data_IF_190364902418
#
_entry.id   IF_190364902418
#
_cell.length_a   1.000
_cell.length_b   1.000
_cell.length_c   1.000
_cell.angle_alpha   90.00
_cell.angle_beta   90.00
_cell.angle_gamma   90.00
#
_symmetry.space_group_name_H-M   'P 1'
#
loop_
_entity.id
_entity.type
_entity.pdbx_description
1 polymer ?
#
# COMPACT_ATOMS: atom_id res chain seq x y z
N UNK A 1 -1.52 0.98 -10.07
CA UNK A 1 -1.94 -0.10 -9.04
C UNK A 1 -2.35 -0.02 -7.55
N UNK A 2 -2.91 -0.55 -7.18
CA UNK A 2 -3.41 -0.66 -5.71
C UNK A 2 -2.48 -1.59 -4.81
N UNK A 3 -2.31 -1.65 -3.93
CA UNK A 3 -1.46 -2.45 -3.10
C UNK A 3 -1.59 -2.15 -1.47
N UNK A 4 -1.38 -3.19 -0.59
CA UNK A 4 -1.30 -2.75 0.79
C UNK A 4 0.20 -3.50 1.91
N UNK A 5 0.42 -2.98 2.54
CA UNK A 5 1.81 -3.35 3.12
C UNK A 5 1.80 -3.37 4.67
N UNK A 6 1.93 -4.66 5.44
CA UNK A 6 2.57 -4.46 6.91
C UNK A 6 3.58 -3.62 7.69
N UNK A 7 3.18 -3.12 8.28
CA UNK A 7 4.10 -1.98 9.35
C UNK A 7 4.07 -2.25 10.19
N UNK A 8 4.67 -3.04 11.09
CA UNK A 8 4.99 -3.79 12.14
C UNK A 8 5.80 -2.61 12.91
N UNK A 9 4.83 -2.88 14.36
CA UNK A 9 5.73 -1.75 15.44
C UNK A 9 6.18 -2.28 16.34
N UNK A 10 6.05 -3.64 16.73
CA UNK A 10 6.93 -4.57 17.79
C UNK A 10 6.76 -5.93 16.95
N UNK A 11 7.84 -6.68 17.72
CA UNK A 11 7.59 -8.16 17.90
C UNK A 11 6.29 -8.80 18.89
N UNK A 12 5.55 -9.87 18.11
CA UNK A 12 4.39 -10.12 18.80
C UNK A 12 4.57 -10.69 20.00
N UNK A 13 5.30 -10.80 20.66
CA UNK A 13 5.60 -11.19 21.76
C UNK A 13 5.38 -9.63 23.11
N UNK A 14 5.78 -8.34 22.38
CA UNK A 14 5.58 -7.62 23.43
C UNK A 14 4.36 -6.66 23.01
N UNK A 15 3.74 -7.06 21.93
CA UNK A 15 2.28 -6.40 20.95
C UNK A 15 1.50 -6.08 22.99
N UNK A 16 1.18 -7.17 23.32
CA UNK A 16 0.11 -6.69 25.31
C UNK A 16 0.99 -5.63 26.01
N UNK A 17 2.26 -5.26 25.73
CA UNK A 17 3.20 -4.26 26.46
C UNK A 17 3.63 -3.04 25.67
N UNK A 18 2.66 -2.98 24.37
CA UNK A 18 3.12 -1.97 23.42
C UNK A 18 2.47 -0.68 24.10
N UNK A 19 2.62 0.17 24.38
CA UNK A 19 2.58 1.90 24.35
C UNK A 19 2.30 2.44 23.34
N UNK A 20 2.18 2.23 22.22
CA UNK A 20 1.88 3.24 21.07
C UNK A 20 0.36 3.22 21.04
N UNK A 21 0.13 4.53 21.10
CA UNK A 21 -1.87 4.67 21.15
C UNK A 21 -2.15 4.53 22.30
N UNK A 22 -1.80 4.54 23.31
CA UNK A 22 -1.96 4.53 24.33
C UNK A 22 -2.86 5.61 24.82
N UNK A 23 -2.50 6.86 24.44
CA UNK A 23 -2.65 8.15 24.85
C UNK A 23 -3.73 8.75 23.83
N UNK A 24 -4.00 8.11 22.66
CA UNK A 24 -4.49 8.35 21.40
C UNK A 24 -5.51 7.17 21.22
N UNK A 25 -6.14 6.54 21.31
CA UNK A 25 -6.87 4.90 21.15
C UNK A 25 -7.24 4.76 19.79
N UNK A 26 -8.04 5.41 19.26
CA UNK A 26 -8.51 5.64 17.73
C UNK A 26 -7.19 5.56 16.95
N UNK A 27 -6.15 5.72 17.19
CA UNK A 27 -4.93 5.92 16.26
C UNK A 27 -3.70 4.11 16.84
N UNK A 28 -4.78 3.77 18.10
CA UNK A 28 -3.98 2.50 17.95
C UNK A 28 -3.40 1.46 16.71
N UNK A 29 -2.10 0.59 17.07
CA UNK A 29 -2.19 -0.13 16.36
C UNK A 29 -3.04 -1.52 16.64
N UNK A 30 -3.11 -2.82 15.39
CA UNK A 30 -4.40 -3.35 15.76
C UNK A 30 -3.18 -4.81 15.15
N UNK A 31 -3.75 -6.01 16.11
CA UNK A 31 -3.74 -7.39 15.24
C UNK A 31 -3.64 -7.47 13.92
N UNK A 32 -3.34 -7.64 12.80
CA UNK A 32 -3.43 -8.11 10.95
C UNK A 32 -3.19 -9.22 11.20
N UNK A 33 -3.59 -9.86 10.05
CA UNK A 33 -2.52 -11.07 8.80
C UNK A 33 -2.04 -10.29 7.83
N UNK A 34 -0.68 -10.99 7.61
CA UNK A 34 -0.40 -11.09 6.04
C UNK A 34 -0.44 -12.52 5.17
N UNK A 35 -1.08 -12.17 4.82
CA UNK A 35 -1.64 -13.21 3.72
C UNK A 35 -0.29 -13.95 3.10
N UNK A 36 0.59 -13.01 1.92
CA UNK A 36 1.66 -13.10 1.53
C UNK A 36 3.03 -13.65 2.43
N UNK A 37 3.30 -13.88 3.86
CA UNK A 37 3.81 -13.73 4.55
C UNK A 37 3.57 -15.19 5.26
N UNK A 38 2.57 -15.28 5.54
CA UNK A 38 1.47 -16.62 6.20
C UNK A 38 1.44 -16.35 8.00
N UNK A 39 1.91 -14.41 8.41
CA UNK A 39 2.02 -14.51 9.10
C UNK A 39 1.13 -13.49 10.32
N UNK A 40 0.83 -13.16 11.62
CA UNK A 40 0.39 -12.34 12.23
C UNK A 40 1.15 -10.99 12.77
N UNK A 41 0.83 -9.79 12.85
CA UNK A 41 1.81 -9.12 13.32
C UNK A 41 0.80 -8.42 13.91
N UNK A 42 1.55 -7.15 14.94
CA UNK A 42 0.57 -6.20 16.01
C UNK A 42 1.43 -4.66 14.95
N UNK A 43 0.38 -3.89 14.38
CA UNK A 43 0.98 -2.95 13.83
C UNK A 43 -0.27 -2.18 12.77
N UNK A 44 0.38 -1.32 11.64
CA UNK A 44 -0.41 -0.60 10.65
C UNK A 44 -0.72 -1.74 9.40
N UNK A 45 -1.27 -1.10 8.51
CA UNK A 45 -1.02 -1.43 6.92
C UNK A 45 -0.56 -0.01 6.66
N UNK A 46 0.31 0.44 4.98
CA UNK A 46 0.16 1.17 4.38
C UNK A 46 -0.62 1.04 3.07
N UNK A 47 -1.21 1.60 2.97
CA UNK A 47 -2.41 1.25 1.46
C UNK A 47 -1.33 2.33 0.79
N UNK A 48 -0.95 2.19 -0.95
CA UNK A 48 -0.33 2.87 -1.81
C UNK A 48 -1.17 2.65 -3.34
N UNK A 49 -1.42 3.63 -3.77
CA UNK A 49 -1.74 3.85 -4.95
C UNK A 49 -0.51 4.01 -5.58
N UNK A 50 -0.18 3.16 -7.08
CA UNK A 50 0.98 4.11 -7.42
C UNK A 50 0.32 3.81 -9.62
N UNK A 51 1.35 5.01 -9.89
CA UNK A 51 1.11 4.68 -11.53
C UNK A 51 1.74 3.60 -12.29
N UNK A 52 1.64 3.87 -13.64
CA UNK A 52 2.35 2.92 -14.19
C UNK A 52 3.72 2.79 -14.49
N UNK A 53 4.53 4.25 -13.67
CA UNK A 53 5.87 4.41 -13.82
C UNK A 53 6.63 4.29 -12.32
N UNK A 54 5.70 3.90 -11.68
CA UNK A 54 5.67 3.28 -10.28
C UNK A 54 5.75 4.16 -8.85
N UNK A 55 5.58 5.72 -9.26
CA UNK A 55 5.22 7.05 -8.34
C UNK A 55 4.10 6.52 -7.83
N UNK A 56 4.20 6.67 -6.45
CA UNK A 56 2.83 6.84 -5.79
C UNK A 56 2.24 8.07 -6.04
N UNK A 57 0.77 8.02 -5.95
CA UNK A 57 -0.12 8.91 -6.17
C UNK A 57 -0.87 9.25 -5.00
N UNK A 58 -0.76 8.50 -4.18
CA UNK A 58 -1.68 8.57 -3.07
C UNK A 58 -1.47 7.34 -2.22
N UNK A 59 -1.58 7.28 -1.20
CA UNK A 59 -1.30 6.68 0.14
C UNK A 59 -2.46 6.94 1.55
N UNK A 60 -2.58 5.85 2.60
CA UNK A 60 -2.95 6.33 3.56
C UNK A 60 -2.73 4.99 4.40
N UNK A 61 -2.50 5.01 6.13
CA UNK A 61 -2.21 4.58 6.82
C UNK A 61 -3.25 3.96 7.78
N UNK A 62 -3.67 2.42 7.89
CA UNK A 62 -5.11 2.20 8.50
C UNK A 62 -4.37 1.32 9.94
N UNK A 63 -5.27 0.75 11.27
CA UNK A 63 -4.65 -0.18 11.83
C UNK A 63 -4.63 -1.29 10.59
N UNK A 64 -3.56 -2.12 11.75
CA UNK A 64 -3.52 -3.75 10.66
C UNK A 64 -4.95 -4.97 10.49
N UNK A 65 -5.97 -4.36 11.25
CA UNK A 65 -7.02 -5.19 11.43
C UNK A 65 -8.17 -4.63 10.77
N UNK A 66 -7.86 -3.44 9.86
CA UNK A 66 -8.97 -2.68 8.56
C UNK A 66 -8.68 -3.51 7.51
N UNK A 67 -9.72 -3.87 7.35
CA UNK A 67 -9.73 -4.58 5.62
C UNK A 67 -9.10 -3.59 4.56
N UNK A 68 -8.63 -4.03 3.25
CA UNK A 68 -7.97 -2.97 2.28
C UNK A 68 -9.13 -2.58 1.42
N UNK A 69 -10.13 -3.39 1.39
CA UNK A 69 -11.69 -2.79 0.83
C UNK A 69 -11.74 -1.70 1.59
N UNK A 70 -11.47 -1.16 2.46
CA UNK A 70 -12.38 0.14 3.10
C UNK A 70 -11.27 1.41 2.73
N UNK A 71 -10.21 1.36 2.10
CA UNK A 71 -9.24 2.17 1.43
C UNK A 71 -9.80 2.50 -0.27
N UNK A 72 -10.92 1.62 -0.84
CA UNK A 72 -11.55 1.80 -1.75
C UNK A 72 -12.25 2.67 -1.73
N UNK A 73 -12.91 2.84 -0.29
CA UNK A 73 -13.87 4.25 -0.69
C UNK A 73 -13.62 5.52 -0.39
N UNK A 74 -12.06 5.49 -0.55
CA UNK A 74 -10.97 6.73 -0.29
C UNK A 74 -10.70 7.43 -1.59
N UNK A 75 -10.66 6.26 -2.40
CA UNK A 75 -10.15 5.79 -3.50
C UNK A 75 -10.93 6.60 -5.14
N UNK A 76 -12.19 6.11 -4.63
CA UNK A 76 -13.40 7.10 -5.70
C UNK A 76 -13.32 8.47 -5.57
N UNK A 77 -12.91 8.92 -4.05
CA UNK A 77 -12.99 10.34 -4.43
C UNK A 77 -11.83 11.38 -4.90
N UNK A 78 -10.58 10.51 -5.54
CA UNK A 78 -9.54 10.89 -5.74
C UNK A 78 -9.13 11.03 -6.87
N UNK A 79 -9.57 9.64 -7.48
CA UNK A 79 -9.18 9.23 -8.90
C UNK A 79 -10.84 9.41 -9.52
N UNK A 80 -10.85 9.30 -11.40
CA UNK A 80 -12.17 9.10 -12.21
C UNK A 80 -11.36 8.02 -13.40
N UNK A 81 -12.24 8.14 -13.71
CA UNK A 81 -11.96 7.52 -15.81
C UNK A 81 -10.37 6.71 -15.68
N UNK A 82 -10.49 5.38 -14.79
CA UNK A 82 -8.61 4.97 -14.90
C UNK A 82 -9.50 3.06 -14.76
N UNK A 83 -8.20 2.35 -15.40
CA UNK A 83 -7.98 1.42 -14.96
C UNK A 83 -7.51 1.03 -13.24
N UNK A 84 -8.07 0.57 -12.44
CA UNK A 84 -7.05 0.59 -11.78
C UNK A 84 -6.87 -1.15 -11.50
N UNK A 85 -5.92 -1.62 -10.73
CA UNK A 85 -5.00 -2.99 -10.99
C UNK A 85 -5.07 -3.12 -9.04
N UNK A 86 -6.17 -4.29 -8.72
CA UNK A 86 -5.85 -4.36 -7.14
C UNK A 86 -4.44 -5.96 -6.95
N UNK A 87 -4.87 -5.95 -5.86
CA UNK A 87 -4.85 -7.95 -5.48
C UNK A 87 -6.02 -8.58 -5.18
N UNK A 88 -5.94 -9.72 -4.70
CA UNK A 88 -7.32 -10.84 -4.53
C UNK A 88 -7.84 -10.07 -3.03
N UNK A 89 -7.26 -9.42 -2.28
CA UNK A 89 -7.59 -8.73 -1.14
C UNK A 89 -8.50 -7.61 -1.47
N UNK A 90 -8.68 -6.84 -2.43
CA UNK A 90 -10.36 -6.13 -3.24
C UNK A 90 -11.06 -6.14 -3.41
N UNK A 91 -10.99 -7.89 -3.90
CA UNK A 91 -12.47 -8.39 -4.73
C UNK A 91 -13.63 -8.16 -3.64
N UNK A 92 -14.46 -7.58 -4.63
CA UNK A 92 -16.00 -7.21 -3.50
C UNK A 92 -16.55 -6.48 -4.98
N UNK A 93 -17.65 -7.38 -5.21
CA UNK A 93 -18.90 -7.03 -6.02
C UNK A 93 -18.94 -5.48 -6.30
N UNK A 94 -19.99 -5.67 -5.04
CA UNK A 94 -20.35 -4.49 -4.87
C UNK A 94 -19.62 -2.90 -4.57
N UNK A 95 -18.38 -2.93 -4.23
CA UNK A 95 -17.40 -2.19 -4.41
C UNK A 95 -16.96 -1.41 -5.49
N UNK A 96 -16.48 -2.93 -6.46
CA UNK A 96 -16.51 -2.52 -7.85
C UNK A 96 -17.45 -1.89 -8.46
N UNK A 97 -18.45 -2.06 -8.22
CA UNK A 97 -19.66 -1.96 -9.09
C UNK A 97 -19.60 0.15 -8.64
N UNK A 98 -19.72 0.09 -7.17
CA UNK A 98 -19.66 1.18 -6.49
C UNK A 98 -18.85 1.97 -6.99
N UNK A 99 -17.49 1.85 -7.23
CA UNK A 99 -16.31 2.69 -8.17
C UNK A 99 -16.78 2.68 -9.38
N UNK A 100 -17.34 1.54 -10.30
CA UNK A 100 -17.56 2.17 -11.51
C UNK A 100 -18.71 3.05 -11.73
N UNK A 101 -19.64 2.95 -11.27
CA UNK A 101 -21.12 3.78 -10.98
C UNK A 101 -20.81 5.23 -10.72
N UNK A 102 -19.98 5.69 -9.25
CA UNK A 102 -19.60 7.00 -9.28
C UNK A 102 -18.02 7.73 -9.52
N UNK A 103 -17.41 7.21 -10.43
CA UNK A 103 -15.76 7.19 -10.33
C UNK A 103 -15.55 6.64 -11.99
N UNK A 104 -16.35 6.14 -12.60
CA UNK A 104 -16.16 5.41 -13.79
C UNK A 104 -14.79 4.78 -13.44
N UNK A 105 -14.39 4.27 -12.42
CA UNK A 105 -13.12 3.58 -11.73
C UNK A 105 -12.91 1.77 -12.03
N UNK A 106 -12.45 1.32 -13.11
CA UNK A 106 -12.71 0.02 -13.55
C UNK A 106 -11.50 -0.48 -12.64
N UNK A 107 -11.79 -1.65 -11.99
CA UNK A 107 -10.94 -2.34 -10.40
C UNK A 107 -10.91 -3.60 -11.00
N UNK A 108 -9.96 -3.84 -11.61
CA UNK A 108 -9.30 -5.06 -11.88
C UNK A 108 -8.87 -6.18 -10.97
N UNK A 109 -8.85 -7.18 -10.27
CA UNK A 109 -8.39 -7.75 -9.55
C UNK A 109 -8.23 -9.28 -9.60
N UNK A 110 -7.40 -10.45 -9.61
CA UNK A 110 -7.45 -12.02 -9.76
C UNK A 110 -8.84 -12.49 -9.38
N UNK A 111 -9.44 -13.25 -10.13
CA UNK A 111 -10.50 -14.28 -9.40
C UNK A 111 -10.00 -15.11 -8.58
N UNK A 112 -10.51 -15.78 -7.99
CA UNK A 112 -10.38 -16.55 -6.79
C UNK A 112 -10.60 -18.33 -7.87
N UNK A 113 -9.69 -19.36 -7.40
CA UNK A 113 -10.19 -20.51 -8.44
C UNK A 113 -11.52 -21.04 -8.15
N UNK A 114 -12.11 -20.81 -7.04
CA UNK A 114 -13.64 -21.42 -6.28
C UNK A 114 -14.32 -20.41 -6.68
N UNK A 115 -14.08 -19.23 -7.81
CA UNK A 115 -15.57 -18.29 -8.11
C UNK A 115 -15.76 -18.70 -9.56
N UNK A 116 -17.61 -19.04 -9.29
CA UNK A 116 -18.24 -19.26 -10.25
C UNK A 116 -17.66 -18.57 -11.99
N UNK A 117 -17.40 -17.47 -11.84
CA UNK A 117 -16.85 -16.53 -12.95
C UNK A 117 -15.59 -16.67 -12.89
N UNK A 118 -14.61 -17.62 -12.79
CA UNK A 118 -13.34 -17.59 -12.35
C UNK A 118 -12.35 -17.39 -14.02
N UNK A 119 -11.88 -16.63 -14.62
CA UNK A 119 -11.10 -15.79 -15.82
C UNK A 119 -9.64 -16.15 -15.33
N UNK A 120 -9.03 -16.63 -16.43
CA UNK A 120 -6.90 -16.52 -16.12
C UNK A 120 -6.93 -14.99 -15.89
N UNK A 121 -6.08 -14.40 -15.47
CA UNK A 121 -5.65 -13.28 -14.99
C UNK A 121 -5.09 -12.24 -16.33
N UNK A 122 -5.46 -11.43 -16.80
CA UNK A 122 -4.74 -11.28 -18.29
C UNK A 122 -3.17 -10.56 -17.85
N UNK A 123 -2.89 -11.33 -18.88
CA UNK A 123 -1.28 -11.43 -18.54
C UNK A 123 -0.72 -9.70 -18.86
N UNK A 124 -0.79 -9.21 -19.83
CA UNK A 124 -0.42 -7.63 -19.99
C UNK A 124 -0.57 -6.94 -17.91
N UNK A 125 -1.63 -7.21 -17.23
CA UNK A 125 -1.64 -6.61 -15.94
C UNK A 125 -0.34 -7.16 -15.31
N UNK A 126 -0.15 -8.18 -15.41
CA UNK A 126 1.11 -8.38 -14.13
C UNK A 126 2.35 -7.91 -14.49
N UNK A 127 3.03 -6.93 -15.17
CA UNK A 127 3.94 -6.00 -15.32
C UNK A 127 3.69 -5.01 -14.88
N UNK A 128 2.48 -4.21 -14.99
CA UNK A 128 2.12 -2.91 -13.92
C UNK A 128 1.82 -3.78 -12.33
N UNK A 129 1.08 -4.53 -11.84
CA UNK A 129 1.24 -4.70 -10.93
C UNK A 129 2.53 -5.02 -9.72
N UNK A 130 3.34 -5.94 -10.56
CA UNK A 130 4.77 -5.53 -10.05
C UNK A 130 5.31 -4.19 -9.68
N UNK A 131 4.91 -3.03 -9.93
CA UNK A 131 5.34 -2.30 -9.72
C UNK A 131 5.50 -1.55 -8.53
N UNK A 132 3.99 -2.02 -7.63
CA UNK A 132 3.62 -1.35 -6.38
C UNK A 132 4.18 -2.55 -5.51
N UNK A 133 4.63 -3.78 -6.05
CA UNK A 133 5.68 -4.40 -5.25
C UNK A 133 6.76 -4.14 -5.09
N UNK A 134 7.68 -3.68 -6.41
CA UNK A 134 9.03 -2.88 -6.44
C UNK A 134 8.80 -1.51 -5.50
N UNK A 135 7.95 -0.53 -5.44
CA UNK A 135 7.96 0.42 -5.33
C UNK A 135 8.32 -0.30 -3.46
N UNK A 136 7.00 -0.90 -2.89
CA UNK A 136 7.35 -1.45 -1.73
C UNK A 136 8.45 -1.73 -1.02
N UNK A 137 9.41 -2.57 -1.85
CA UNK A 137 10.54 -3.01 -1.47
C UNK A 137 11.57 -2.25 -1.81
N UNK A 138 11.64 -1.26 -2.54
CA UNK A 138 12.79 0.03 -2.45
C UNK A 138 12.18 0.78 -0.96
N UNK A 139 10.85 1.01 -0.53
CA UNK A 139 10.24 1.82 0.61
C UNK A 139 11.07 0.64 1.83
N UNK A 140 11.54 -0.49 1.67
CA UNK A 140 11.77 -1.41 2.58
C UNK A 140 13.55 -1.10 2.60
N UNK A 141 14.01 -1.24 1.70
CA UNK A 141 15.58 -1.66 1.64
C UNK A 141 16.20 -0.66 1.45
N UNK A 142 15.51 0.97 0.38
CA UNK A 142 16.56 1.44 0.74
C UNK A 142 16.43 2.67 1.53
N UNK A 143 14.83 3.04 1.95
CA UNK A 143 14.00 4.03 3.14
C UNK A 143 14.02 3.32 4.45
N UNK A 144 14.06 2.14 4.66
CA UNK A 144 14.11 1.09 5.78
C UNK A 144 12.66 1.23 6.26
N UNK A 145 11.66 1.44 6.09
CA UNK A 145 10.37 1.10 6.52
C UNK A 145 10.04 0.38 7.10
N UNK A 146 11.08 -1.04 7.16
CA UNK A 146 10.25 -2.06 8.16
C UNK A 146 10.88 -1.53 9.32
N UNK A 147 11.67 -0.54 9.63
CA UNK A 147 12.53 -0.08 11.17
C UNK A 147 12.25 1.21 11.47
N UNK A 148 10.57 1.23 11.32
CA UNK A 148 10.47 2.27 12.75
C UNK A 148 10.52 2.28 14.18
N UNK A 149 11.60 3.03 14.97
CA UNK A 149 11.13 3.46 16.26
C UNK A 149 10.54 4.46 16.67
N UNK A 150 9.16 4.70 16.08
CA UNK A 150 8.73 5.24 16.51
C UNK A 150 7.74 4.87 17.93
N UNK A 151 7.19 5.88 19.15
CA UNK A 151 6.78 5.47 20.36
C UNK A 151 5.44 5.68 20.07
N UNK A 152 5.04 6.54 19.19
CA UNK A 152 3.79 7.51 19.21
C UNK A 152 3.02 7.10 17.85
N UNK A 153 2.19 6.54 17.68
CA UNK A 153 1.24 6.85 15.82
C UNK A 153 1.69 8.00 15.32
N UNK A 154 1.61 9.18 15.57
CA UNK A 154 1.98 10.29 14.79
C UNK A 154 3.23 10.38 14.54
N UNK A 155 4.29 10.01 15.46
CA UNK A 155 5.54 9.34 14.77
C UNK A 155 5.97 8.40 13.98
N UNK A 156 5.13 7.73 14.23
CA UNK A 156 5.07 6.53 12.90
C UNK A 156 4.62 7.30 11.77
N UNK A 157 3.46 7.43 11.76
CA UNK A 157 2.82 8.31 10.53
C UNK A 157 3.36 9.50 9.64
N UNK A 158 4.33 10.24 10.76
CA UNK A 158 5.04 11.66 9.70
C UNK A 158 6.63 10.48 9.18
N UNK A 159 7.07 9.47 10.21
CA UNK A 159 8.09 9.11 9.30
C UNK A 159 7.70 8.29 8.31
N UNK A 160 6.76 7.72 8.09
CA UNK A 160 6.45 7.04 6.65
C UNK A 160 5.77 8.30 5.21
N UNK A 161 5.90 9.36 6.15
CA UNK A 161 5.57 10.24 5.23
C UNK A 161 6.68 10.71 4.37
N UNK A 162 7.48 11.23 5.25
CA UNK A 162 8.97 11.27 4.94
C UNK A 162 9.90 10.75 4.31
N UNK A 163 9.51 9.04 4.36
CA UNK A 163 10.20 8.20 3.57
C UNK A 163 9.36 8.14 2.42
N UNK A 164 7.95 7.83 2.19
CA UNK A 164 7.67 8.46 0.60
C UNK A 164 7.50 9.34 -0.09
N UNK A 165 7.92 10.79 0.90
CA UNK A 165 8.26 12.17 -0.17
C UNK A 165 9.75 11.54 -0.60
N UNK A 166 10.77 10.99 0.33
CA UNK A 166 12.27 10.78 -0.23
C UNK A 166 12.00 10.20 -1.51
N UNK A 167 11.52 9.12 -1.20
CA UNK A 167 11.18 7.88 -2.43
C UNK A 167 10.89 8.77 -3.75
N UNK A 168 9.45 10.22 -3.33
CA UNK A 168 9.30 10.53 -4.58
C UNK A 168 10.21 11.81 -4.86
N UNK A 169 10.59 12.59 -4.15
CA UNK A 169 11.81 13.49 -4.49
C UNK A 169 12.95 13.01 -5.54
N UNK A 170 13.26 11.70 -4.86
CA UNK A 170 14.50 11.07 -6.12
C UNK A 170 14.38 10.33 -6.98
N UNK A 171 12.79 10.15 -7.43
CA UNK A 171 12.28 9.49 -8.35
C UNK A 171 12.22 11.08 -9.47
N UNK A 172 11.69 12.40 -8.90
CA UNK A 172 11.58 13.35 -9.59
C UNK A 172 12.81 13.94 -10.15
N UNK A 173 13.98 13.84 -9.29
CA UNK A 173 15.17 13.68 -9.38
C UNK A 173 15.58 12.81 -10.79
N UNK A 174 15.20 11.85 -10.64
CA UNK A 174 15.57 11.03 -12.12
C UNK A 174 14.91 11.20 -13.62
N UNK A 175 13.72 12.12 -13.05
CA UNK A 175 12.91 12.43 -14.12
C UNK A 175 13.70 13.38 -14.85
N UNK A 176 13.79 14.83 -14.10
CA UNK A 176 14.52 15.78 -14.54
C UNK A 176 16.07 15.77 -15.17
N UNK A 177 16.55 14.29 -14.77
CA UNK A 177 18.36 14.39 -15.66
C UNK A 177 18.19 13.42 -17.07
N UNK A 178 16.71 12.79 -17.35
CA UNK A 178 16.39 11.84 -17.91
C UNK A 178 16.76 10.55 -17.64
N UNK A 179 16.62 10.27 -16.31
CA UNK A 179 17.13 8.67 -16.13
C UNK A 179 15.58 8.05 -15.95
N UNK A 180 15.60 6.43 -15.38
CA UNK A 180 15.00 5.86 -15.50
C UNK A 180 14.08 5.57 -14.13
N UNK A 181 12.92 6.35 -13.94
CA UNK A 181 12.48 6.67 -12.58
C UNK A 181 12.22 6.18 -11.44
N UNK A 182 12.45 4.74 -11.21
CA UNK A 182 12.29 3.59 -10.30
C UNK A 182 13.81 3.35 -10.04
N UNK A 183 15.04 3.37 -10.69
CA UNK A 183 16.53 3.26 -10.47
C UNK A 183 16.95 4.26 -9.38
N UNK A 184 15.84 4.53 -7.77
CA UNK A 184 16.30 5.42 -7.12
C UNK A 184 17.62 5.69 -6.61
N UNK A 185 18.27 4.68 -5.89
CA UNK A 185 19.59 4.43 -6.14
C UNK A 185 20.65 5.41 -6.57
N UNK A 186 20.10 5.25 -7.97
CA UNK A 186 21.77 6.25 -8.64
C UNK A 186 20.88 7.82 -8.85
N UNK A 187 19.92 8.08 -8.22
CA UNK A 187 19.79 9.56 -8.29
C UNK A 187 20.31 10.85 -7.91
N UNK A 188 20.95 10.09 -7.07
CA UNK A 188 21.98 11.42 -6.38
C UNK A 188 23.95 11.24 -7.02
N UNK A 189 23.83 10.58 -8.03
CA UNK A 189 25.01 9.70 -8.64
C UNK A 189 25.39 10.85 -10.29
#
# INVERSE_FOLDING_TARGET
SIDSKPIKVCQNARAARCAMGKDAPELAPAWGYCASQGMHYYGYKLHAVCGTTGVIHSYDTTAANVSDIHYLQDVKWQYSDCLMLGDKGYLSTDIQQNLFDVAHISLEVPYRLNQKNWRPPIWAYRKFRKRIETLFSQLNDQFMMIRNYAKQPMGLFTRIAAKVAALTILQYVNFINHRKIGQVKYALI
#
